data_IF_772034306253
#
_entry.id   IF_772034306253
#
_cell.length_a   1.000
_cell.length_b   1.000
_cell.length_c   1.000
_cell.angle_alpha   90.00
_cell.angle_beta   90.00
_cell.angle_gamma   90.00
#
_symmetry.space_group_name_H-M   'P 1'
#
loop_
_entity.id
_entity.type
_entity.pdbx_description
1 polymer ?
#
# COMPACT_ATOMS: atom_id res chain seq x y z
N UNK A 1 21.04 12.62 -27.71
CA UNK A 1 20.17 12.99 -26.72
C UNK A 1 19.05 11.72 -27.00
N UNK A 2 18.12 12.58 -28.12
CA UNK A 2 17.24 11.18 -28.29
C UNK A 2 17.35 9.97 -28.39
N UNK A 3 18.67 9.13 -29.20
CA UNK A 3 18.52 7.84 -29.07
C UNK A 3 18.83 7.45 -27.40
N UNK A 4 19.50 8.16 -27.29
CA UNK A 4 19.16 8.05 -25.24
C UNK A 4 18.55 7.57 -24.53
N UNK A 5 17.84 8.51 -24.45
CA UNK A 5 15.79 9.05 -24.22
C UNK A 5 15.50 7.52 -24.70
N UNK A 6 15.68 6.98 -26.12
CA UNK A 6 14.23 6.01 -26.63
C UNK A 6 15.30 4.95 -26.19
N UNK A 7 16.40 4.67 -25.56
CA UNK A 7 17.11 3.27 -24.54
C UNK A 7 16.65 3.44 -23.30
N UNK A 8 16.25 4.53 -22.82
CA UNK A 8 15.80 4.74 -21.41
C UNK A 8 13.98 4.69 -21.24
N UNK A 9 14.08 4.74 -22.10
CA UNK A 9 12.18 5.03 -22.35
C UNK A 9 11.90 3.12 -22.32
N UNK A 10 13.07 2.42 -23.20
CA UNK A 10 12.64 1.08 -23.83
C UNK A 10 13.31 -0.01 -21.78
N UNK A 11 14.48 0.80 -21.27
CA UNK A 11 14.47 -0.15 -20.43
C UNK A 11 13.92 0.13 -19.17
N UNK A 12 12.51 1.00 -18.88
CA UNK A 12 11.89 1.62 -18.09
C UNK A 12 10.21 0.45 -18.33
N UNK A 13 10.04 0.36 -19.70
CA UNK A 13 9.37 -0.74 -20.44
C UNK A 13 9.65 -1.92 -19.88
N UNK A 14 11.02 -2.50 -20.13
CA UNK A 14 11.00 -4.04 -19.49
C UNK A 14 10.87 -3.85 -17.97
N UNK A 15 11.29 -2.85 -17.24
CA UNK A 15 11.24 -3.10 -16.04
C UNK A 15 9.86 -3.38 -15.30
N UNK A 16 9.24 -2.05 -16.13
CA UNK A 16 7.23 -2.35 -16.17
C UNK A 16 6.91 -3.84 -16.15
N UNK A 17 7.74 -4.68 -17.39
CA UNK A 17 7.08 -6.23 -17.82
C UNK A 17 7.55 -7.11 -16.52
N UNK A 18 8.84 -6.70 -16.21
CA UNK A 18 9.67 -7.46 -15.26
C UNK A 18 8.57 -7.34 -14.12
N UNK A 19 8.10 -6.46 -13.59
CA UNK A 19 7.41 -5.94 -12.07
C UNK A 19 6.32 -6.46 -12.18
N UNK A 20 5.08 -6.44 -13.51
CA UNK A 20 4.28 -7.27 -13.94
C UNK A 20 4.61 -8.50 -13.67
N UNK A 21 5.21 -9.45 -14.14
CA UNK A 21 5.80 -10.72 -13.81
C UNK A 21 6.02 -10.67 -12.69
N UNK A 22 6.53 -10.32 -11.67
CA UNK A 22 6.98 -10.60 -10.23
C UNK A 22 5.55 -10.84 -9.37
N UNK A 23 5.05 -9.56 -9.98
CA UNK A 23 3.61 -9.70 -9.16
C UNK A 23 2.79 -11.25 -9.04
N UNK A 24 3.26 -11.64 -10.51
CA UNK A 24 2.37 -13.17 -10.83
C UNK A 24 2.51 -13.73 -9.31
N UNK A 25 1.66 -14.47 -8.57
CA UNK A 25 1.64 -15.09 -7.35
C UNK A 25 1.78 -16.93 -8.17
N UNK A 26 2.08 -17.13 -9.04
CA UNK A 26 2.91 -18.56 -9.46
C UNK A 26 4.51 -18.29 -9.34
N UNK A 27 5.17 -17.64 -9.32
CA UNK A 27 6.50 -17.24 -9.35
C UNK A 27 7.06 -18.03 -7.39
N UNK A 28 8.13 -18.45 -8.17
CA UNK A 28 8.68 -19.07 -7.00
C UNK A 28 9.79 -17.76 -6.31
N UNK A 29 9.97 -17.56 -5.46
CA UNK A 29 11.40 -16.95 -4.51
C UNK A 29 12.62 -16.94 -5.26
N UNK A 30 13.28 -17.47 -5.83
CA UNK A 30 13.98 -17.92 -6.91
C UNK A 30 13.64 -17.02 -8.27
N UNK A 31 12.98 -16.96 -8.82
CA UNK A 31 12.13 -16.09 -10.23
C UNK A 31 12.12 -14.58 -9.60
N UNK A 32 11.91 -14.31 -8.69
CA UNK A 32 11.93 -12.99 -8.01
C UNK A 32 12.70 -12.83 -7.85
N UNK A 33 13.96 -13.39 -7.54
CA UNK A 33 14.91 -12.90 -7.29
C UNK A 33 16.03 -12.75 -8.47
N UNK A 34 15.79 -13.73 -9.52
CA UNK A 34 16.46 -12.93 -10.92
C UNK A 34 15.59 -11.77 -11.13
N UNK A 35 14.25 -11.66 -11.31
CA UNK A 35 13.96 -10.40 -12.15
C UNK A 35 14.06 -9.24 -11.15
N UNK A 36 14.55 -9.89 -9.88
CA UNK A 36 15.04 -7.97 -8.99
C UNK A 36 16.70 -8.18 -9.27
N UNK A 37 17.34 -9.20 -9.86
CA UNK A 37 18.67 -8.70 -10.11
C UNK A 37 18.60 -8.31 -11.82
N UNK A 38 17.99 -8.90 -12.65
CA UNK A 38 17.51 -7.82 -13.68
C UNK A 38 17.28 -6.82 -13.81
N UNK A 39 15.93 -5.87 -12.96
CA UNK A 39 15.83 -4.73 -12.76
C UNK A 39 16.99 -3.48 -12.01
N UNK A 40 17.57 -4.45 -10.99
CA UNK A 40 18.77 -3.98 -10.78
C UNK A 40 19.76 -3.59 -11.86
N UNK A 41 20.17 -4.13 -12.76
CA UNK A 41 21.09 -4.22 -13.57
C UNK A 41 20.36 -2.90 -14.65
N UNK A 42 18.96 -2.86 -15.26
CA UNK A 42 18.28 -1.85 -16.13
C UNK A 42 18.65 -0.67 -15.13
N UNK A 43 18.40 -0.48 -13.52
CA UNK A 43 18.54 0.43 -12.95
C UNK A 43 19.86 1.15 -12.99
N UNK A 44 20.86 0.38 -13.08
CA UNK A 44 22.32 0.72 -12.94
C UNK A 44 22.69 1.20 -14.58
N UNK A 45 21.81 0.40 -15.71
CA UNK A 45 22.25 0.90 -16.90
C UNK A 45 21.68 2.37 -17.41
N UNK A 46 20.20 2.65 -16.75
CA UNK A 46 19.88 4.17 -17.27
C UNK A 46 20.36 4.59 -16.20
N UNK A 47 21.29 4.65 -15.09
CA UNK A 47 22.32 5.83 -14.35
C UNK A 47 23.00 6.10 -15.55
N UNK A 48 23.91 4.66 -16.10
CA UNK A 48 24.99 4.53 -17.00
C UNK A 48 24.83 5.47 -17.85
N UNK A 49 23.57 5.33 -18.85
CA UNK A 49 23.58 6.28 -19.77
C UNK A 49 23.16 7.61 -19.38
N UNK A 50 22.82 7.91 -18.36
CA UNK A 50 22.47 9.08 -17.80
C UNK A 50 23.93 10.06 -17.68
N UNK A 51 24.73 9.29 -17.06
CA UNK A 51 26.26 9.89 -16.86
C UNK A 51 27.14 10.16 -18.02
N UNK A 52 26.94 9.10 -19.07
CA UNK A 52 27.46 8.92 -20.19
C UNK A 52 27.46 9.60 -21.52
N UNK A 53 26.18 9.72 -21.26
CA UNK A 53 25.54 10.63 -22.80
C UNK A 53 25.89 11.78 -22.48
N UNK A 54 26.65 12.61 -23.68
CA UNK A 54 27.33 13.87 -23.89
C UNK A 54 27.06 14.55 -25.49
N UNK A 55 27.33 15.66 -25.82
CA UNK A 55 27.44 16.45 -26.64
C UNK A 55 28.19 17.36 -26.71
N UNK A 56 28.93 17.83 -27.40
CA UNK A 56 30.58 18.32 -27.40
C UNK A 56 30.81 18.58 -26.43
N UNK A 57 31.22 17.53 -25.17
CA UNK A 57 31.69 17.59 -23.95
C UNK A 57 30.55 17.84 -23.21
N UNK A 58 29.36 18.62 -23.08
CA UNK A 58 28.80 18.34 -22.44
C UNK A 58 27.88 17.29 -22.22
N UNK A 59 27.70 17.25 -20.66
CA UNK A 59 26.89 15.71 -20.69
C UNK A 59 25.12 16.52 -20.18
N UNK A 60 24.78 15.51 -21.15
CA UNK A 60 23.04 16.29 -21.67
C UNK A 60 21.85 15.85 -20.49
N UNK A 61 22.19 14.11 -19.77
CA UNK A 61 21.20 13.91 -19.32
C UNK A 61 21.93 13.48 -17.76
N UNK A 62 23.24 14.13 -17.48
CA UNK A 62 23.70 13.98 -16.06
C UNK A 62 22.72 15.11 -15.44
N UNK A 63 22.31 16.32 -15.47
CA UNK A 63 21.99 17.71 -15.14
C UNK A 63 22.77 18.49 -15.16
N UNK A 64 22.53 19.39 -13.89
CA UNK A 64 23.79 20.62 -13.84
C UNK A 64 25.35 19.93 -13.44
N UNK A 65 25.81 20.72 -14.70
CA UNK A 65 27.55 20.37 -15.05
C UNK A 65 28.61 21.15 -13.13
N UNK A 66 27.63 22.07 -12.89
CA UNK A 66 28.55 22.79 -12.02
C UNK A 66 27.70 21.78 -10.17
N UNK A 67 27.37 20.77 -10.62
CA UNK A 67 27.31 20.15 -9.08
C UNK A 67 25.86 20.69 -8.16
N UNK A 68 24.95 21.90 -8.63
CA UNK A 68 23.85 22.06 -8.12
C UNK A 68 23.28 20.62 -7.84
N UNK A 69 21.68 20.75 -6.63
CA UNK A 69 21.42 19.76 -6.76
C UNK A 69 20.31 20.39 -5.46
N UNK A 70 18.51 19.62 -6.14
CA UNK A 70 17.48 19.69 -5.48
C UNK A 70 17.05 18.70 -5.00
N UNK A 71 15.91 19.04 -4.55
CA UNK A 71 15.23 17.97 -3.80
C UNK A 71 13.66 17.78 -4.11
N UNK A 72 13.68 16.73 -4.46
CA UNK A 72 12.47 16.15 -5.49
C UNK A 72 11.49 15.12 -4.49
N UNK A 73 10.16 15.75 -4.47
CA UNK A 73 9.28 14.47 -3.73
C UNK A 73 8.87 13.33 -4.68
N UNK A 74 9.00 12.07 -4.01
CA UNK A 74 8.30 10.96 -4.27
C UNK A 74 7.03 10.77 -4.93
N UNK A 75 6.70 10.57 -5.76
CA UNK A 75 5.02 10.14 -6.28
C UNK A 75 4.59 9.27 -4.76
N UNK A 76 3.07 9.29 -4.66
CA UNK A 76 2.43 8.70 -3.65
C UNK A 76 1.99 7.67 -4.51
N UNK A 77 1.89 6.38 -3.53
CA UNK A 77 1.91 4.94 -4.11
C UNK A 77 0.79 4.49 -3.47
N UNK A 78 -0.20 3.40 -3.86
CA UNK A 78 -1.47 2.88 -2.70
C UNK A 78 -0.57 1.71 -2.40
N UNK A 79 0.47 0.97 -3.53
CA UNK A 79 0.52 -0.43 -2.44
C UNK A 79 0.00 -1.37 -3.28
N UNK A 80 -0.60 -1.39 -4.43
CA UNK A 80 -1.72 -1.87 -5.09
C UNK A 80 -2.97 -2.52 -3.82
N UNK A 81 -3.07 -1.57 -2.93
CA UNK A 81 -4.40 -1.72 -1.90
C UNK A 81 -5.51 -1.18 -2.86
N UNK A 82 -6.23 -2.11 -2.21
CA UNK A 82 -7.65 -1.67 -2.68
C UNK A 82 -8.22 0.07 -2.01
N UNK A 83 -8.33 0.92 -2.70
CA UNK A 83 -8.72 2.35 -1.99
C UNK A 83 -8.51 3.35 -3.00
N UNK A 84 -8.53 4.50 -2.73
CA UNK A 84 -8.44 6.00 -3.62
C UNK A 84 -7.26 6.59 -3.30
N UNK A 85 -6.25 6.68 -3.62
CA UNK A 85 -5.29 7.56 -3.65
C UNK A 85 -5.28 9.01 -4.12
N UNK A 86 -4.80 9.98 -3.34
CA UNK A 86 -4.59 11.43 -3.55
C UNK A 86 -3.57 11.90 -3.37
N UNK A 87 -2.48 12.42 -4.50
CA UNK A 87 -1.21 12.63 -4.72
C UNK A 87 -1.14 14.40 -4.85
N UNK A 88 -0.65 14.56 -3.48
CA UNK A 88 -0.39 16.17 -3.32
C UNK A 88 0.85 16.60 -3.85
N UNK A 89 1.91 17.85 -4.20
CA UNK A 89 3.02 18.16 -3.47
C UNK A 89 3.75 17.27 -2.36
N UNK A 90 3.31 17.41 -1.62
CA UNK A 90 4.53 17.00 -0.45
C UNK A 90 3.87 16.12 0.60
N UNK A 91 2.85 15.84 0.41
CA UNK A 91 1.90 14.74 0.79
C UNK A 91 0.97 13.88 -0.15
N UNK A 92 0.85 12.92 0.59
CA UNK A 92 -0.87 11.87 -0.23
C UNK A 92 -1.54 11.66 0.72
N UNK A 93 -2.48 11.14 0.46
CA UNK A 93 -3.57 10.37 1.47
C UNK A 93 -4.29 9.38 0.49
N UNK A 94 -4.31 8.08 1.10
CA UNK A 94 -5.05 7.07 1.02
C UNK A 94 -6.01 6.45 1.54
N UNK A 95 -7.43 6.47 0.74
CA UNK A 95 -8.11 6.26 2.18
C UNK A 95 -9.26 4.56 1.62
N UNK A 96 -9.31 4.11 2.29
CA UNK A 96 -10.04 2.76 2.35
C UNK A 96 -11.42 3.27 2.50
N UNK A 97 -12.26 2.39 2.11
CA UNK A 97 -13.98 2.87 1.79
C UNK A 97 -14.57 2.22 3.20
N UNK A 98 -15.61 2.97 3.72
CA UNK A 98 -16.68 2.52 4.35
C UNK A 98 -17.40 1.15 4.42
N UNK A 99 -16.95 0.49 4.94
CA UNK A 99 -17.31 -1.00 4.91
C UNK A 99 -16.55 -2.24 4.66
N UNK A 100 -15.61 -1.50 4.04
CA UNK A 100 -14.28 -2.29 3.16
C UNK A 100 -13.47 -3.22 4.24
N UNK A 101 -13.40 -2.97 5.65
CA UNK A 101 -12.37 -3.91 6.13
C UNK A 101 -13.80 -4.38 7.63
N UNK A 102 -14.88 -4.23 7.12
CA UNK A 102 -16.15 -5.10 8.06
C UNK A 102 -16.29 -7.13 8.13
N UNK A 103 -15.99 -6.98 9.47
CA UNK A 103 -16.35 -8.81 9.39
C UNK A 103 -17.10 -9.31 8.52
N UNK A 104 -16.29 -10.64 8.00
CA UNK A 104 -16.75 -11.25 6.57
C UNK A 104 -16.58 -10.86 5.50
N UNK A 105 -16.09 -9.48 5.42
CA UNK A 105 -15.29 -9.21 4.27
C UNK A 105 -13.79 -9.55 3.79
N UNK A 106 -13.48 -10.01 2.34
CA UNK A 106 -12.41 -9.98 2.15
C UNK A 106 -11.39 -8.85 1.26
N UNK A 107 -10.30 -8.98 1.94
CA UNK A 107 -8.83 -7.77 1.58
C UNK A 107 -7.82 -8.45 0.97
N UNK A 108 -7.12 -7.69 0.05
CA UNK A 108 -5.61 -8.49 -0.71
C UNK A 108 -4.99 -7.35 0.27
N UNK A 109 -3.79 -7.94 0.60
CA UNK A 109 -2.55 -6.83 1.09
C UNK A 109 -1.73 -7.83 1.04
N UNK A 110 -0.04 -7.48 0.29
CA UNK A 110 0.90 -7.29 0.13
C UNK A 110 1.06 -9.20 -0.66
N UNK A 111 -0.23 -8.81 -1.65
CA UNK A 111 -0.35 -10.43 -2.59
C UNK A 111 -1.35 -11.45 -1.71
N UNK A 112 -1.28 -11.42 -0.40
CA UNK A 112 -2.23 -12.56 0.06
C UNK A 112 -3.34 -12.39 0.77
N UNK A 113 -4.57 -12.78 0.83
CA UNK A 113 -6.07 -12.64 0.49
C UNK A 113 -6.02 -12.93 2.11
N UNK A 114 -7.14 -11.88 2.75
CA UNK A 114 -7.63 -11.83 4.64
C UNK A 114 -8.89 -11.78 4.37
N UNK A 115 -9.16 -12.80 5.56
CA UNK A 115 -10.85 -12.14 5.61
C UNK A 115 -11.27 -11.60 6.90
N UNK A 116 -11.49 -10.58 6.91
CA UNK A 116 -11.67 -9.76 8.37
C UNK A 116 -12.81 -10.71 9.39
N UNK A 117 -12.25 -10.77 10.39
CA UNK A 117 -12.48 -11.65 11.53
C UNK A 117 -13.20 -10.50 12.48
N UNK A 118 -14.65 -10.58 13.46
CA UNK A 118 -14.66 -9.76 14.44
C UNK A 118 -14.18 -9.91 15.64
N UNK A 119 -13.65 -8.87 16.23
CA UNK A 119 -13.58 -9.35 17.88
C UNK A 119 -14.97 -9.79 18.69
N UNK A 120 -14.28 -10.82 19.50
CA UNK A 120 -15.11 -11.28 20.40
C UNK A 120 -16.15 -10.20 20.91
N UNK A 121 -15.91 -8.86 21.19
CA UNK A 121 -17.03 -7.28 21.49
C UNK A 121 -17.87 -7.16 20.71
N UNK A 122 -17.09 -7.07 18.85
CA UNK A 122 -17.58 -6.86 18.10
C UNK A 122 -19.03 -7.81 17.42
N UNK A 123 -18.46 -8.97 17.83
CA UNK A 123 -19.48 -10.70 17.32
C UNK A 123 -20.29 -10.29 18.43
N UNK A 124 -20.38 -9.79 19.30
CA UNK A 124 -21.53 -9.66 21.04
C UNK A 124 -22.45 -8.35 19.96
N UNK A 125 -21.97 -7.50 19.28
CA UNK A 125 -22.48 -6.52 19.53
C UNK A 125 -23.30 -6.73 18.01
N UNK A 126 -23.51 -7.93 17.22
CA UNK A 126 -24.60 -8.15 16.19
C UNK A 126 -26.05 -8.41 16.93
N UNK A 127 -25.68 -9.05 17.97
CA UNK A 127 -27.16 -8.97 18.58
C UNK A 127 -27.75 -8.10 19.79
N UNK A 128 -26.86 -6.90 19.92
CA UNK A 128 -27.25 -5.78 20.31
C UNK A 128 -28.85 -5.05 19.78
N UNK A 129 -29.40 -5.23 21.06
CA UNK A 129 -30.61 -4.62 20.56
C UNK A 129 -31.96 -5.83 20.53
N UNK A 130 -31.76 -7.25 20.37
CA UNK A 130 -32.24 -7.83 20.26
C UNK A 130 -33.74 -7.93 21.44
N UNK A 131 -34.91 -8.36 20.66
CA UNK A 131 -35.94 -8.30 21.63
C UNK A 131 -36.15 -9.34 22.45
N UNK A 132 -37.45 -9.74 23.53
CA UNK A 132 -37.91 -10.70 23.58
C UNK A 132 -38.26 -11.67 22.66
N UNK A 133 -38.06 -12.96 22.64
CA UNK A 133 -38.60 -13.91 21.50
C UNK A 133 -37.33 -14.03 20.23
N UNK A 134 -36.37 -13.11 20.21
CA UNK A 134 -35.81 -13.07 19.28
C UNK A 134 -34.54 -14.55 19.19
N UNK A 135 -34.68 -14.98 18.14
CA UNK A 135 -33.56 -15.99 18.03
C UNK A 135 -32.12 -15.83 17.48
N UNK A 136 -31.02 -15.87 18.50
CA UNK A 136 -29.67 -15.69 18.05
C UNK A 136 -28.84 -17.05 17.91
N UNK A 137 -28.30 -17.62 16.93
CA UNK A 137 -27.63 -18.77 17.17
C UNK A 137 -26.22 -18.78 16.96
N UNK A 138 -25.61 -19.56 17.59
CA UNK A 138 -24.42 -19.18 18.11
C UNK A 138 -24.00 -20.97 18.17
N UNK A 139 -22.83 -21.11 17.32
CA UNK A 139 -22.09 -22.22 16.77
C UNK A 139 -23.32 -23.35 16.32
N UNK A 140 -23.71 -22.90 16.15
CA UNK A 140 -25.13 -23.83 15.60
C UNK A 140 -26.43 -23.93 16.25
N UNK A 141 -26.28 -23.35 17.75
CA UNK A 141 -27.21 -23.88 18.77
C UNK A 141 -28.04 -22.28 18.62
N UNK A 142 -29.80 -22.56 18.98
CA UNK A 142 -29.94 -21.31 18.36
C UNK A 142 -30.90 -21.05 20.22
N UNK A 143 -30.53 -20.03 20.35
CA UNK A 143 -31.25 -19.60 21.60
C UNK A 143 -32.22 -18.65 21.70
N UNK A 144 -32.81 -18.28 22.42
CA UNK A 144 -34.56 -17.46 22.11
C UNK A 144 -34.23 -16.52 23.81
N UNK A 145 -34.31 -15.03 22.99
CA UNK A 145 -33.92 -13.91 24.10
C UNK A 145 -34.95 -14.12 25.03
N UNK A 146 -35.21 -13.94 26.49
CA UNK A 146 -36.09 -14.17 27.62
C UNK A 146 -36.04 -12.96 28.89
N UNK A 147 -36.80 -12.78 29.88
CA UNK A 147 -36.76 -12.01 30.40
C UNK A 147 -35.50 -11.89 31.71
N UNK A 148 -35.70 -13.53 31.78
CA UNK A 148 -35.01 -14.49 32.65
C UNK A 148 -34.04 -15.93 32.52
N UNK A 149 -33.18 -16.18 33.04
CA UNK A 149 -32.29 -17.47 32.73
C UNK A 149 -33.20 -18.82 33.12
N UNK A 150 -34.67 -19.02 33.44
CA UNK A 150 -34.98 -19.75 34.25
C UNK A 150 -35.76 -21.13 33.25
N UNK A 151 -35.57 -20.65 31.71
CA UNK A 151 -35.57 -21.68 30.89
C UNK A 151 -34.73 -22.07 29.54
N UNK A 152 -33.55 -22.48 31.05
CA UNK A 152 -32.10 -22.42 30.69
C UNK A 152 -32.14 -23.92 29.64
N UNK A 153 -32.63 -24.91 30.20
CA UNK A 153 -32.81 -25.91 29.41
C UNK A 153 -33.56 -26.01 28.23
N UNK A 154 -34.36 -25.21 27.80
CA UNK A 154 -34.74 -24.63 26.50
C UNK A 154 -34.24 -24.08 25.95
N UNK A 155 -32.75 -23.54 26.30
CA UNK A 155 -31.91 -22.78 25.59
C UNK A 155 -32.80 -21.17 25.49
N UNK A 156 -33.43 -20.61 26.22
CA UNK A 156 -34.70 -19.58 26.97
C UNK A 156 -33.66 -18.79 27.84
N UNK A 157 -32.97 -17.83 27.02
CA UNK A 157 -32.30 -16.93 28.29
C UNK A 157 -32.09 -15.49 27.58
N UNK A 158 -31.53 -14.69 29.10
CA UNK A 158 -31.44 -13.48 28.45
C UNK A 158 -30.23 -12.96 27.95
N UNK A 159 -30.49 -12.06 26.90
CA UNK A 159 -29.80 -11.50 26.25
C UNK A 159 -27.97 -11.18 26.76
N UNK A 160 -28.18 -10.59 27.85
CA UNK A 160 -26.47 -10.57 28.33
C UNK A 160 -25.98 -12.51 28.63
N UNK A 161 -26.72 -13.35 28.94
CA UNK A 161 -26.55 -14.84 29.03
C UNK A 161 -26.07 -14.99 27.96
N UNK A 162 -26.35 -15.03 26.65
CA UNK A 162 -26.38 -15.39 25.62
C UNK A 162 -24.97 -14.75 24.75
N UNK A 163 -24.90 -13.74 24.96
CA UNK A 163 -24.13 -12.95 24.29
C UNK A 163 -22.69 -12.91 25.05
N UNK A 164 -22.83 -13.61 26.67
CA UNK A 164 -21.99 -14.14 27.62
C UNK A 164 -21.54 -15.81 26.56
N UNK A 165 -22.07 -15.97 25.74
CA UNK A 165 -21.45 -17.45 25.06
C UNK A 165 -20.51 -17.24 23.81
N UNK A 166 -20.52 -15.91 23.90
CA UNK A 166 -19.98 -15.70 22.45
C UNK A 166 -18.10 -15.81 23.24
N UNK A 167 -17.35 -16.93 22.63
CA UNK A 167 -16.16 -16.69 22.74
C UNK A 167 -14.88 -16.77 21.69
N UNK A 168 -14.07 -16.59 21.51
CA UNK A 168 -13.05 -16.48 20.41
C UNK A 168 -13.24 -17.81 19.23
N UNK A 169 -13.48 -18.21 18.46
CA UNK A 169 -13.85 -19.16 17.27
C UNK A 169 -15.24 -19.40 17.40
N UNK A 170 -16.43 -18.54 17.90
CA UNK A 170 -17.54 -18.74 17.66
C UNK A 170 -17.74 -17.86 16.64
N UNK A 171 -19.01 -18.18 16.15
CA UNK A 171 -19.98 -17.81 14.99
C UNK A 171 -21.24 -17.87 15.81
N UNK A 172 -21.59 -16.01 15.34
CA UNK A 172 -23.18 -15.96 16.00
C UNK A 172 -23.80 -15.77 14.53
N UNK A 173 -24.75 -15.68 14.38
CA UNK A 173 -26.16 -15.26 13.80
C UNK A 173 -27.25 -14.60 14.44
N UNK A 174 -27.34 -13.75 13.72
CA UNK A 174 -28.78 -13.01 14.33
C UNK A 174 -29.45 -12.10 13.15
N UNK A 175 -30.55 -11.94 12.60
CA UNK A 175 -31.46 -11.32 11.57
C UNK A 175 -30.63 -11.14 10.43
N UNK A 176 -29.91 -12.60 10.03
CA UNK A 176 -29.45 -12.70 8.62
C UNK A 176 -28.24 -12.17 8.58
N UNK A 177 -27.25 -11.58 9.79
CA UNK A 177 -26.13 -11.76 9.89
C UNK A 177 -25.63 -12.63 10.09
N UNK A 178 -24.19 -13.15 9.78
CA UNK A 178 -23.32 -14.21 10.56
C UNK A 178 -21.86 -13.49 10.99
N UNK A 179 -21.39 -13.79 11.89
CA UNK A 179 -19.81 -13.25 11.97
C UNK A 179 -19.28 -14.11 13.15
N UNK A 180 -17.93 -14.72 12.10
CA UNK A 180 -17.38 -15.44 13.20
C UNK A 180 -16.09 -14.56 14.47
N UNK A 181 -16.41 -14.69 15.40
CA UNK A 181 -15.18 -14.27 16.46
C UNK A 181 -14.25 -14.45 16.41
N UNK A 182 -13.10 -13.78 16.22
CA UNK A 182 -11.46 -14.28 16.12
C UNK A 182 -11.02 -15.41 17.33
N UNK A 183 -10.19 -16.28 17.16
CA UNK A 183 -9.70 -16.56 18.02
C UNK A 183 -8.48 -16.20 18.41
N UNK A 184 -8.00 -14.80 19.40
CA UNK A 184 -6.51 -14.27 19.26
C UNK A 184 -6.32 -14.37 20.99
N UNK A 185 -5.65 -15.75 21.00
CA UNK A 185 -5.08 -15.69 22.46
C UNK A 185 -4.12 -14.64 22.80
N UNK A 186 -3.05 -14.47 21.64
CA UNK A 186 -1.97 -13.49 21.82
C UNK A 186 -2.41 -12.17 21.54
N UNK A 187 -3.22 -11.74 20.94
CA UNK A 187 -4.02 -10.61 21.23
C UNK A 187 -2.80 -9.67 19.94
N UNK A 188 -2.50 -10.73 18.88
CA UNK A 188 -2.12 -10.27 17.83
C UNK A 188 -2.89 -9.86 16.47
N UNK A 189 -3.98 -9.67 16.77
CA UNK A 189 -5.14 -9.11 15.53
C UNK A 189 -5.05 -10.62 14.83
N UNK A 190 -4.78 -11.89 14.76
CA UNK A 190 -4.89 -12.94 13.70
C UNK A 190 -5.35 -14.05 14.56
N UNK A 191 -6.03 -14.78 13.78
CA UNK A 191 -6.92 -16.01 14.27
C UNK A 191 -5.95 -17.11 14.58
N UNK A 192 -6.07 -17.99 16.16
CA UNK A 192 -4.94 -18.84 16.38
C UNK A 192 -5.11 -19.51 15.54
N UNK A 193 -6.11 -20.29 14.97
CA UNK A 193 -5.97 -21.68 13.87
C UNK A 193 -6.26 -21.04 12.48
N UNK A 194 -6.83 -20.17 12.02
CA UNK A 194 -5.99 -19.80 10.85
C UNK A 194 -5.84 -18.06 10.43
N UNK A 195 -4.52 -17.75 10.30
CA UNK A 195 -3.47 -16.77 10.26
C UNK A 195 -3.78 -16.13 8.74
N UNK A 196 -5.07 -16.29 8.14
CA UNK A 196 -6.08 -16.18 6.73
C UNK A 196 -7.31 -14.71 7.54
N UNK A 197 -7.24 -15.16 8.84
CA UNK A 197 -8.49 -14.51 9.37
C UNK A 197 -8.05 -13.70 10.19
N UNK A 198 -8.26 -11.85 10.10
CA UNK A 198 -7.35 -11.01 10.62
C UNK A 198 -8.50 -10.26 11.25
N UNK A 199 -8.49 -9.25 12.45
CA UNK A 199 -8.93 -7.95 12.64
C UNK A 199 -8.81 -7.25 11.59
N UNK A 200 -9.58 -6.26 11.74
CA UNK A 200 -9.39 -4.66 10.70
C UNK A 200 -8.75 -4.46 11.19
N UNK A 201 -7.98 -4.11 12.28
CA UNK A 201 -6.79 -3.01 13.14
C UNK A 201 -5.80 -3.90 12.64
N UNK A 202 -5.37 -5.19 12.50
CA UNK A 202 -4.31 -5.75 11.95
C UNK A 202 -4.36 -5.48 10.72
N UNK A 203 -5.68 -5.82 9.79
CA UNK A 203 -5.54 -5.31 8.57
C UNK A 203 -4.85 -3.88 8.46
N UNK A 204 -5.54 -2.79 9.09
CA UNK A 204 -4.65 -1.40 9.09
C UNK A 204 -3.67 -1.29 9.18
N UNK A 205 -3.15 -2.32 10.03
CA UNK A 205 -0.97 -2.22 10.20
C UNK A 205 -0.51 -2.95 9.19
N UNK A 206 -1.28 -3.75 8.85
CA UNK A 206 -0.34 -4.34 7.46
C UNK A 206 -0.52 -3.63 6.46
N UNK A 207 -1.23 -2.80 6.22
CA UNK A 207 -1.77 -2.31 4.96
C UNK A 207 -0.97 -0.92 5.47
N UNK A 208 -0.41 -0.42 6.48
CA UNK A 208 0.56 0.79 6.56
C UNK A 208 2.16 0.21 6.54
N UNK A 209 2.43 -1.15 6.59
CA UNK A 209 3.35 -1.40 6.57
C UNK A 209 3.64 -1.39 5.15
N UNK A 210 2.98 -1.75 4.48
CA UNK A 210 3.03 -2.02 2.50
C UNK A 210 3.16 -0.45 2.34
N UNK A 211 1.94 0.29 2.57
CA UNK A 211 2.21 1.36 2.32
C UNK A 211 3.54 2.56 2.60
N UNK A 212 3.98 1.99 3.74
CA UNK A 212 5.09 2.59 3.80
C UNK A 212 6.87 2.29 3.25
N UNK A 213 6.58 0.50 2.70
CA UNK A 213 7.31 -0.06 1.72
C UNK A 213 7.34 0.66 0.55
N UNK A 214 5.86 0.92 -0.18
CA UNK A 214 5.83 0.95 -1.48
C UNK A 214 5.89 2.74 -1.79
N UNK A 215 5.91 3.45 -0.63
CA UNK A 215 6.20 5.14 -0.24
C UNK A 215 8.08 5.53 -0.52
N UNK A 216 8.46 5.03 -0.12
CA UNK A 216 10.20 4.74 0.03
C UNK A 216 10.81 4.91 -0.95
N UNK A 217 9.93 3.74 -1.87
CA UNK A 217 10.52 3.53 -3.18
C UNK A 217 11.45 5.25 -4.03
N UNK A 218 12.29 4.80 -4.09
CA UNK A 218 13.25 6.05 -4.74
C UNK A 218 13.31 7.16 -3.58
N UNK A 219 12.72 6.99 -2.30
CA UNK A 219 13.29 7.97 -1.68
C UNK A 219 14.55 7.73 -0.98
N UNK A 220 15.71 8.63 -1.59
CA UNK A 220 16.18 8.47 -1.15
C UNK A 220 17.81 9.42 0.10
N UNK A 221 16.94 10.45 -0.05
CA UNK A 221 16.96 11.52 1.20
C UNK A 221 16.43 11.42 2.16
N UNK A 222 15.58 11.53 1.96
CA UNK A 222 14.33 11.77 3.24
C UNK A 222 13.09 10.67 3.07
N UNK A 223 13.07 9.73 4.16
CA UNK A 223 12.24 8.50 4.46
C UNK A 223 10.69 8.95 4.21
N UNK A 224 9.86 8.25 3.49
CA UNK A 224 8.16 8.67 3.32
C UNK A 224 7.77 8.28 5.29
N UNK A 225 6.80 9.08 5.24
CA UNK A 225 6.05 8.45 7.02
C UNK A 225 4.81 8.76 6.41
N UNK A 226 4.47 7.45 7.75
CA UNK A 226 2.64 7.23 7.05
C UNK A 226 2.35 7.77 9.04
N UNK A 227 1.38 9.25 8.92
CA UNK A 227 1.01 8.99 9.91
C UNK A 227 0.68 7.49 11.25
N UNK A 228 0.81 8.27 12.25
CA UNK A 228 0.12 6.72 13.26
C UNK A 228 -1.10 7.52 13.76
N UNK A 229 -1.52 5.87 14.44
CA UNK A 229 -3.20 6.00 14.67
C UNK A 229 -4.29 5.76 13.74
N UNK A 230 -3.78 5.96 12.56
CA UNK A 230 -5.07 5.25 11.73
C UNK A 230 -5.78 3.90 12.07
N UNK A 231 -7.17 3.96 12.06
CA UNK A 231 -8.05 3.56 12.97
C UNK A 231 -8.97 3.15 11.40
N UNK A 232 -9.95 1.83 11.83
CA UNK A 232 -10.97 1.86 10.88
C UNK A 232 -12.22 2.10 11.11
N UNK A 233 -13.37 2.78 11.09
CA UNK A 233 -14.62 2.69 11.30
C UNK A 233 -15.23 2.63 10.25
N UNK A 234 -16.78 1.61 10.46
CA UNK A 234 -16.81 0.97 9.55
C UNK A 234 -17.87 1.87 8.71
N UNK A 235 -18.11 3.06 9.07
CA UNK A 235 -19.18 4.33 9.21
C UNK A 235 -18.46 5.00 7.77
N UNK A 236 -16.91 5.12 7.75
CA UNK A 236 -16.08 5.98 7.34
C UNK A 236 -14.91 6.00 6.62
N UNK A 237 -14.68 4.58 6.91
CA UNK A 237 -13.09 3.45 6.65
C UNK A 237 -12.01 4.18 7.25
N UNK A 238 -11.18 3.69 6.53
CA UNK A 238 -9.82 4.52 6.94
C UNK A 238 -9.17 5.34 6.47
N UNK A 239 -7.84 6.26 7.18
CA UNK A 239 -7.61 7.06 6.14
C UNK A 239 -6.32 7.62 6.53
N UNK A 240 -5.35 7.17 5.76
CA UNK A 240 -3.72 7.08 5.80
C UNK A 240 -3.13 8.20 5.14
N UNK A 241 -2.34 9.43 6.26
CA UNK A 241 -1.99 10.48 5.40
C UNK A 241 -0.42 9.98 5.56
N UNK A 242 -0.20 10.23 4.48
CA UNK A 242 1.32 9.81 3.87
C UNK A 242 2.14 11.38 3.57
N UNK A 243 3.36 10.99 4.47
CA UNK A 243 4.14 12.60 3.88
C UNK A 243 5.24 11.91 2.95
N UNK A 244 5.18 12.35 2.01
CA UNK A 244 6.10 12.01 0.74
C UNK A 244 7.88 12.04 1.06
N UNK A 245 8.54 10.86 0.66
CA UNK A 245 9.83 10.88 0.87
C UNK A 245 10.75 12.19 -0.42
N UNK A 246 11.74 12.16 -0.02
CA UNK A 246 12.05 12.61 -1.21
C UNK A 246 13.94 12.33 -1.68
N UNK A 247 14.25 12.58 -2.66
CA UNK A 247 15.76 12.02 -3.32
C UNK A 247 15.93 13.73 -3.44
N UNK A 248 17.36 13.50 -3.30
CA UNK A 248 18.29 14.55 -3.84
C UNK A 248 18.87 14.59 -5.43
N UNK A 249 18.51 14.93 -6.18
CA UNK A 249 18.84 15.13 -7.53
C UNK A 249 19.72 16.19 -8.02
N UNK A 250 20.47 16.07 -9.31
CA UNK A 250 21.30 16.91 -9.60
C UNK A 250 19.94 18.37 -10.44
N UNK A 251 20.59 19.08 -10.39
CA UNK A 251 19.12 20.47 -10.82
C UNK A 251 19.58 20.46 -12.72
N UNK A 252 18.59 20.69 -12.95
CA UNK A 252 18.44 20.48 -14.39
C UNK A 252 19.68 21.18 -15.46
N UNK A 253 20.20 20.57 -16.34
CA UNK A 253 20.94 21.31 -17.76
C UNK A 253 20.25 22.78 -17.87
N UNK A 254 20.87 23.55 -18.04
CA UNK A 254 20.36 24.95 -18.64
C UNK A 254 21.94 25.39 -19.79
N UNK A 255 20.97 25.55 -20.63
CA UNK A 255 22.20 26.18 -21.50
C UNK A 255 21.47 27.04 -22.91
N UNK A 256 22.34 28.11 -23.21
CA UNK A 256 21.43 29.24 -23.89
C UNK A 256 22.07 28.69 -26.12
N UNK A 257 21.45 28.65 -26.83
CA UNK A 257 21.35 28.20 -27.94
C UNK A 257 21.95 29.42 -28.62
N UNK A 258 22.76 29.95 -29.51
CA UNK A 258 22.79 31.17 -30.32
C UNK A 258 21.58 30.61 -31.37
N UNK A 259 20.51 31.73 -31.94
CA UNK A 259 19.80 30.87 -33.26
C UNK A 259 19.62 32.46 -33.88
N UNK A 260 20.65 33.36 -34.17
CA UNK A 260 20.70 34.60 -35.00
C UNK A 260 22.19 34.78 -35.41
N UNK A 261 21.98 35.94 -36.27
CA UNK A 261 23.19 36.43 -37.01
C UNK A 261 23.87 37.35 -36.13
N UNK A 262 23.46 37.84 -34.97
CA UNK A 262 23.94 39.18 -34.16
C UNK A 262 24.06 38.38 -32.45
N UNK A 263 24.94 38.91 -32.23
CA UNK A 263 25.48 38.63 -30.81
C UNK A 263 24.62 39.12 -29.40
N UNK A 264 23.30 39.51 -30.39
CA UNK A 264 22.13 40.43 -28.68
C UNK A 264 21.60 38.88 -27.88
N UNK A 265 21.11 39.14 -26.86
CA UNK A 265 20.34 38.26 -25.84
C UNK A 265 19.10 38.02 -26.13
N UNK A 266 18.65 38.58 -27.22
CA UNK A 266 17.63 38.28 -27.71
C UNK A 266 17.43 37.17 -28.97
N UNK A 267 18.38 37.10 -29.16
CA UNK A 267 19.15 36.05 -30.74
C UNK A 267 19.23 34.68 -29.53
N UNK A 268 19.34 33.80 -28.38
CA UNK A 268 19.00 33.37 -27.71
C UNK A 268 17.76 31.85 -27.21
N UNK A 269 18.01 31.08 -27.55
CA UNK A 269 17.29 30.14 -26.84
C UNK A 269 17.44 29.17 -25.82
N UNK A 270 17.17 29.52 -24.33
CA UNK A 270 17.00 28.71 -23.31
C UNK A 270 16.95 26.98 -23.58
N UNK A 271 17.53 26.72 -23.50
CA UNK A 271 17.16 24.81 -23.66
C UNK A 271 17.47 24.11 -21.71
N UNK A 272 16.76 23.67 -21.49
CA UNK A 272 16.79 23.23 -20.11
C UNK A 272 16.57 21.59 -20.16
N UNK A 273 16.97 20.85 -19.55
CA UNK A 273 17.33 19.21 -19.77
C UNK A 273 16.97 18.84 -18.46
N UNK A 274 16.74 17.88 -17.78
CA UNK A 274 16.36 17.32 -16.78
C UNK A 274 17.02 15.96 -16.74
N UNK A 275 17.74 15.86 -15.50
CA UNK A 275 18.74 14.74 -15.28
C UNK A 275 17.97 13.25 -15.64
N UNK A 276 18.07 12.47 -16.24
CA UNK A 276 17.68 11.03 -16.19
C UNK A 276 18.17 10.21 -15.49
N UNK A 277 19.00 10.20 -13.95
CA UNK A 277 19.46 9.60 -13.05
C UNK A 277 17.99 8.72 -12.64
N UNK A 278 18.16 7.13 -12.23
CA UNK A 278 17.25 7.19 -11.14
C UNK A 278 17.13 7.02 -10.42
N UNK A 279 17.69 8.02 -9.47
CA UNK A 279 16.66 9.04 -8.20
C UNK A 279 15.88 10.22 -8.77
N UNK A 280 16.14 10.51 -9.91
CA UNK A 280 15.11 11.63 -10.22
C UNK A 280 13.69 10.49 -11.29
N UNK A 281 13.81 9.66 -11.63
CA UNK A 281 12.88 8.77 -12.05
C UNK A 281 12.12 8.57 -10.79
N UNK A 282 12.71 8.17 -10.04
CA UNK A 282 12.02 7.72 -8.83
C UNK A 282 12.10 6.21 -8.54
N UNK A 283 12.90 5.11 -9.56
CA UNK A 283 12.88 3.96 -9.56
C UNK A 283 14.02 3.53 -8.25
N UNK A 284 15.04 4.14 -7.96
CA UNK A 284 15.98 3.77 -6.98
C UNK A 284 15.70 2.95 -6.29
N UNK A 285 15.97 1.75 -5.48
CA UNK A 285 15.36 0.75 -4.53
C UNK A 285 13.98 0.34 -4.77
N UNK A 286 13.93 -0.02 -5.89
CA UNK A 286 12.80 -0.88 -6.73
C UNK A 286 12.80 -2.15 -5.84
N UNK A 287 11.71 -2.91 -5.58
CA UNK A 287 12.29 -4.41 -4.89
C UNK A 287 11.23 -5.42 -5.32
N UNK A 288 11.55 -6.10 -5.93
CA UNK A 288 10.21 -6.91 -6.45
C UNK A 288 10.65 -8.53 -5.66
N UNK A 289 11.62 -8.45 -5.16
CA UNK A 289 12.25 -10.15 -4.74
C UNK A 289 11.44 -10.18 -3.18
N UNK A 290 10.71 -9.27 -2.42
CA UNK A 290 9.78 -9.44 -1.25
C UNK A 290 8.42 -10.25 -1.27
N UNK A 291 7.99 -11.02 -1.06
CA UNK A 291 6.38 -11.63 -0.84
C UNK A 291 5.71 -10.37 -0.09
N UNK A 292 5.84 -9.30 -0.73
CA UNK A 292 4.39 -8.30 0.01
C UNK A 292 4.18 -7.64 -1.24
N UNK A 293 4.20 -7.86 -2.61
CA UNK A 293 3.37 -7.93 -3.54
C UNK A 293 3.62 -6.58 -3.93
N UNK A 294 4.29 -5.64 -3.41
CA UNK A 294 4.89 -4.48 -3.58
C UNK A 294 5.86 -4.43 -4.94
N UNK A 295 5.58 -4.20 -5.95
CA UNK A 295 6.27 -4.22 -7.49
C UNK A 295 5.85 -3.21 -7.96
#
# INVERSE_FOLDING_TARGET
AEGALTEVHSMLQRMNELAVQASNGTNSQTDRDAIQSEIEQLTTEIDRVAETTKFNETYLLKGDADGATKDVYMKGHDAGLKGELTDGATKATFKVAAGALDAGKSVTIGGKEYTIGATVAEAKKIADGAQKDAKITIDGTTYTVADDDTGAADNKLTLATIQGKVVGGSTIEYNGKSVRAINDTKTTGVDDADSSIITAAKAVELMTAELTTANNIGATKTAATIAAGTTYASATGATFNITKGTAEVAEKLNFNLHVGSDADMTNKINVNIETMSSSYLGIKGLNVSDDTGVA
#
